data_IF_178553682563
#
_entry.id   IF_178553682563
#
_cell.length_a   1.000
_cell.length_b   1.000
_cell.length_c   1.000
_cell.angle_alpha   90.00
_cell.angle_beta   90.00
_cell.angle_gamma   90.00
#
_symmetry.space_group_name_H-M   'P 1'
#
loop_
_entity.id
_entity.type
_entity.pdbx_description
1 polymer ?
#
# COMPACT_ATOMS: atom_id res chain seq x y z
N UNK A 1 47.15 68.84 -24.13
CA UNK A 1 48.23 68.55 -24.84
C UNK A 1 48.73 67.03 -23.99
N UNK A 2 49.61 66.38 -25.16
CA UNK A 2 50.33 65.05 -24.30
C UNK A 2 50.23 64.69 -22.82
N UNK A 3 49.80 63.61 -22.63
CA UNK A 3 50.82 62.31 -22.25
C UNK A 3 50.88 62.02 -20.99
N UNK A 4 50.98 60.29 -20.23
CA UNK A 4 51.84 59.51 -20.63
C UNK A 4 52.11 58.57 -20.02
N UNK A 5 52.21 57.44 -19.88
CA UNK A 5 52.25 55.96 -19.36
C UNK A 5 53.04 55.92 -18.46
N UNK A 6 53.28 54.95 -17.26
CA UNK A 6 53.67 54.32 -16.72
C UNK A 6 53.00 53.80 -15.60
N UNK A 7 52.97 52.31 -15.16
CA UNK A 7 54.03 51.75 -15.23
C UNK A 7 53.99 50.92 -13.68
N UNK A 8 53.66 49.15 -13.16
CA UNK A 8 53.77 48.56 -12.13
C UNK A 8 55.39 48.68 -12.14
N UNK A 9 55.93 47.29 -11.16
CA UNK A 9 55.34 46.88 -9.61
C UNK A 9 56.15 47.00 -8.18
N UNK A 10 55.41 46.21 -7.19
CA UNK A 10 55.70 45.42 -6.31
C UNK A 10 54.86 45.03 -5.14
N UNK A 11 55.25 43.58 -4.65
CA UNK A 11 55.47 42.23 -4.97
C UNK A 11 55.26 41.44 -3.93
N UNK A 12 54.89 40.24 -4.10
CA UNK A 12 54.91 39.00 -3.01
C UNK A 12 54.20 39.25 -1.33
N UNK A 13 54.14 38.17 -0.48
CA UNK A 13 53.53 36.73 -0.69
C UNK A 13 53.00 36.72 0.94
N UNK A 14 52.42 35.78 1.54
CA UNK A 14 51.58 34.75 1.24
C UNK A 14 50.06 35.04 1.16
N UNK A 15 48.99 34.70 0.29
CA UNK A 15 48.23 33.10 0.33
C UNK A 15 48.38 32.41 1.68
N UNK A 16 47.00 31.68 1.38
CA UNK A 16 45.85 30.63 2.77
C UNK A 16 45.49 31.47 3.62
N UNK A 17 44.33 31.63 3.51
CA UNK A 17 43.54 30.72 4.33
C UNK A 17 42.15 31.29 3.85
N UNK A 18 40.95 30.27 3.71
CA UNK A 18 40.15 30.16 2.53
C UNK A 18 38.66 30.63 3.63
N UNK A 19 38.29 31.53 3.44
CA UNK A 19 36.77 32.05 2.10
C UNK A 19 36.05 31.29 2.19
N UNK A 20 35.06 30.49 3.28
CA UNK A 20 33.74 30.12 3.31
C UNK A 20 32.91 31.14 4.07
N UNK A 21 33.28 32.10 4.50
CA UNK A 21 31.69 33.21 5.39
C UNK A 21 31.71 34.24 4.56
N UNK A 22 31.65 34.16 2.86
CA UNK A 22 30.85 35.04 2.38
C UNK A 22 29.63 34.59 1.07
N UNK A 23 28.99 33.73 1.63
CA UNK A 23 27.81 32.99 0.43
C UNK A 23 26.41 33.35 1.69
N UNK A 24 26.44 34.16 1.89
CA UNK A 24 24.96 35.08 2.82
C UNK A 24 24.67 36.27 2.45
N UNK A 25 24.82 36.56 1.31
CA UNK A 25 24.76 37.80 1.00
C UNK A 25 24.27 38.24 -0.69
N UNK A 26 23.74 37.50 -1.08
CA UNK A 26 23.60 37.59 -2.84
C UNK A 26 21.90 37.81 -2.93
N UNK A 27 21.49 38.95 -4.05
CA UNK A 27 20.52 38.67 -5.09
C UNK A 27 19.10 38.50 -4.43
N UNK A 28 18.92 39.77 -3.78
CA UNK A 28 17.20 40.07 -4.05
C UNK A 28 17.06 40.52 -5.28
N UNK A 29 16.82 40.04 -5.99
CA UNK A 29 16.57 40.57 -7.61
C UNK A 29 15.62 40.04 -8.31
N UNK A 30 14.49 40.00 -7.82
CA UNK A 30 13.54 39.04 -8.72
C UNK A 30 11.46 39.74 -8.05
N UNK A 31 11.85 41.20 -8.14
CA UNK A 31 10.71 41.93 -8.07
C UNK A 31 10.17 43.22 -9.40
N UNK A 32 9.92 42.14 -10.27
CA UNK A 32 9.79 42.82 -11.94
C UNK A 32 8.64 41.87 -12.88
N UNK A 33 7.78 42.92 -13.17
CA UNK A 33 7.40 42.04 -14.45
C UNK A 33 6.04 41.21 -14.00
N UNK A 34 4.54 41.38 -13.62
CA UNK A 34 3.90 41.10 -13.12
C UNK A 34 2.15 41.83 -13.13
N UNK A 35 2.71 42.76 -13.62
CA UNK A 35 1.20 43.60 -14.01
C UNK A 35 0.46 42.94 -15.16
N UNK A 36 -0.80 42.31 -14.54
CA UNK A 36 -1.43 41.91 -15.27
C UNK A 36 -2.96 42.82 -15.02
N UNK A 37 -4.03 43.46 -16.28
CA UNK A 37 -5.34 43.81 -15.28
C UNK A 37 -6.09 43.16 -14.51
N UNK A 38 -6.24 44.35 -13.79
CA UNK A 38 -7.67 43.59 -13.01
C UNK A 38 -9.10 43.48 -14.16
N UNK A 39 -9.26 42.46 -15.01
CA UNK A 39 -10.27 42.11 -15.63
C UNK A 39 -11.55 41.92 -14.57
N UNK A 40 -12.27 42.70 -14.45
CA UNK A 40 -13.89 42.29 -13.46
C UNK A 40 -14.01 41.31 -14.18
N UNK A 41 -14.45 39.99 -13.55
CA UNK A 41 -15.21 39.00 -13.91
C UNK A 41 -15.72 38.13 -12.47
N UNK A 42 -17.43 38.51 -12.20
CA UNK A 42 -18.11 38.00 -11.21
C UNK A 42 -17.72 36.33 -10.69
N UNK A 43 -17.88 35.49 -9.93
CA UNK A 43 -17.79 34.51 -10.03
C UNK A 43 -18.68 33.70 -10.52
N UNK A 44 -18.53 33.12 -11.76
CA UNK A 44 -18.74 31.62 -11.64
C UNK A 44 -18.42 30.72 -11.21
N UNK A 45 -19.72 30.28 -10.86
CA UNK A 45 -19.76 29.11 -9.95
C UNK A 45 -19.66 27.58 -11.17
N UNK A 46 -18.76 27.37 -10.73
CA UNK A 46 -18.25 26.07 -12.35
C UNK A 46 -18.99 24.89 -10.64
N UNK A 47 -20.27 24.80 -10.99
CA UNK A 47 -20.88 23.37 -10.32
C UNK A 47 -20.04 22.63 -11.46
N UNK A 48 -18.96 21.96 -10.68
CA UNK A 48 -18.68 20.51 -11.09
C UNK A 48 -19.52 19.66 -10.85
N UNK A 49 -19.76 19.07 -12.56
CA UNK A 49 -20.97 17.85 -12.76
C UNK A 49 -20.39 16.80 -11.61
N UNK A 50 -21.71 16.61 -10.51
CA UNK A 50 -21.52 15.11 -9.59
C UNK A 50 -21.19 14.08 -10.05
N UNK A 51 -20.40 14.27 -10.99
CA UNK A 51 -19.58 13.00 -11.48
C UNK A 51 -19.99 11.51 -10.47
N UNK A 52 -21.29 10.99 -10.75
CA UNK A 52 -21.57 9.85 -10.50
C UNK A 52 -19.96 8.88 -10.07
N UNK A 53 -19.95 8.50 -8.85
CA UNK A 53 -18.63 7.86 -8.59
C UNK A 53 -19.09 6.68 -8.92
N UNK A 54 -18.53 5.93 -9.77
CA UNK A 54 -18.95 4.73 -10.20
C UNK A 54 -18.04 3.22 -9.29
N UNK A 55 -18.55 3.10 -8.97
CA UNK A 55 -18.12 2.27 -7.61
C UNK A 55 -17.26 0.97 -8.82
N UNK A 56 -15.77 0.85 -8.23
CA UNK A 56 -15.09 0.39 -9.02
C UNK A 56 -15.48 -1.06 -10.02
N UNK A 57 -16.12 -0.69 -11.27
CA UNK A 57 -16.37 -1.71 -11.80
C UNK A 57 -15.70 -3.41 -11.78
N UNK A 58 -15.79 -4.27 -10.68
CA UNK A 58 -15.32 -5.73 -10.79
C UNK A 58 -14.78 -5.58 -9.68
N UNK A 59 -14.86 -4.60 -8.47
CA UNK A 59 -14.96 -5.20 -7.09
C UNK A 59 -15.88 -5.72 -6.29
N UNK A 60 -15.65 -7.38 -6.39
CA UNK A 60 -16.53 -7.99 -5.23
C UNK A 60 -16.05 -7.92 -3.68
N UNK A 61 -16.48 -7.08 -3.31
CA UNK A 61 -16.30 -7.46 -1.65
C UNK A 61 -17.11 -8.41 -1.07
N UNK A 62 -16.12 -9.22 -0.57
CA UNK A 62 -16.49 -10.80 0.25
C UNK A 62 -17.66 -10.30 1.36
N UNK A 63 -18.81 -9.23 1.00
CA UNK A 63 -19.39 -8.94 2.08
C UNK A 63 -20.71 -9.82 1.81
N UNK A 64 -21.01 -10.82 1.47
CA UNK A 64 -21.92 -12.03 1.19
C UNK A 64 -21.76 -13.14 0.91
N UNK A 65 -21.21 -14.03 2.23
CA UNK A 65 -21.03 -15.17 2.28
C UNK A 65 -21.86 -15.88 3.71
N UNK A 66 -22.71 -16.95 3.22
CA UNK A 66 -23.34 -17.35 4.43
C UNK A 66 -22.62 -18.97 4.34
N UNK A 67 -22.37 -19.26 5.66
CA UNK A 67 -21.68 -20.31 6.32
C UNK A 67 -22.48 -21.84 6.46
N UNK A 68 -22.13 -22.36 5.97
CA UNK A 68 -22.92 -23.94 6.39
C UNK A 68 -22.60 -24.94 7.63
N UNK A 69 -23.14 -25.47 7.94
CA UNK A 69 -22.70 -26.50 9.19
C UNK A 69 -21.34 -26.98 9.16
N UNK A 70 -20.88 -27.33 10.16
CA UNK A 70 -19.30 -27.87 10.32
C UNK A 70 -19.34 -29.18 10.34
N UNK A 71 -18.85 -30.27 9.31
CA UNK A 71 -18.93 -31.35 9.42
C UNK A 71 -16.94 -32.53 9.36
N UNK A 72 -17.75 -33.46 10.46
CA UNK A 72 -16.48 -33.82 10.59
C UNK A 72 -16.57 -35.70 9.74
N UNK A 73 -15.73 -35.52 9.12
CA UNK A 73 -15.58 -36.62 8.59
C UNK A 73 -14.11 -37.71 8.87
N UNK A 74 -14.28 -38.93 9.79
CA UNK A 74 -12.95 -39.41 10.13
C UNK A 74 -12.58 -41.13 9.41
N UNK A 75 -11.48 -41.30 9.01
CA UNK A 75 -11.36 -42.44 7.97
C UNK A 75 -10.07 -43.11 8.46
N UNK A 76 -9.84 -43.87 8.00
CA UNK A 76 -8.60 -44.81 7.67
C UNK A 76 -7.40 -45.28 7.05
N UNK A 77 -7.16 -43.88 6.19
CA UNK A 77 -6.17 -44.39 4.68
C UNK A 77 -5.30 -45.41 4.64
N UNK A 78 -5.18 -46.82 4.14
CA UNK A 78 -4.32 -47.34 3.79
C UNK A 78 -3.11 -48.22 4.60
N UNK A 79 -3.95 -48.13 5.91
CA UNK A 79 -3.30 -49.14 6.81
C UNK A 79 -2.68 -47.92 7.98
N UNK A 80 -2.15 -46.51 7.52
CA UNK A 80 -1.71 -45.50 8.53
C UNK A 80 -2.68 -44.98 9.50
N UNK A 81 -2.03 -44.48 10.10
CA UNK A 81 -2.72 -43.70 11.51
C UNK A 81 -4.24 -43.31 11.12
N UNK A 82 -5.71 -43.25 11.74
CA UNK A 82 -7.03 -42.63 11.24
C UNK A 82 -6.58 -41.11 11.32
N UNK A 83 -7.38 -40.65 10.09
CA UNK A 83 -7.36 -38.94 10.12
C UNK A 83 -8.75 -38.90 10.22
N UNK A 84 -9.45 -37.67 10.86
CA UNK A 84 -10.17 -37.04 10.94
C UNK A 84 -10.44 -35.35 10.49
N UNK A 85 -11.30 -35.02 9.49
CA UNK A 85 -11.02 -33.81 8.59
C UNK A 85 -12.49 -33.10 9.23
N UNK A 86 -12.58 -32.05 9.77
CA UNK A 86 -13.60 -31.55 9.97
C UNK A 86 -13.63 -29.94 9.16
N UNK A 87 -14.54 -30.06 8.69
CA UNK A 87 -14.83 -28.88 7.38
C UNK A 87 -15.81 -28.00 7.48
N UNK A 88 -15.77 -26.90 7.08
CA UNK A 88 -16.85 -25.39 7.08
C UNK A 88 -16.81 -24.97 5.59
N UNK A 89 -18.22 -25.19 4.75
CA UNK A 89 -17.92 -23.87 3.56
C UNK A 89 -19.01 -23.18 3.72
N UNK A 90 -18.24 -21.53 2.97
CA UNK A 90 -18.90 -20.43 3.01
C UNK A 90 -19.47 -20.53 1.43
N UNK A 91 -20.15 -20.40 1.36
CA UNK A 91 -21.17 -20.06 -0.14
C UNK A 91 -21.70 -18.41 -0.49
N UNK A 92 -21.16 -17.83 -2.03
CA UNK A 92 -21.81 -16.49 -1.92
C UNK A 92 -23.79 -16.82 -2.07
N UNK A 93 -24.49 -15.95 -2.27
CA UNK A 93 -25.78 -16.07 -2.38
C UNK A 93 -25.67 -16.15 -3.64
N UNK A 94 -25.18 -16.53 -5.24
CA UNK A 94 -25.10 -17.27 -6.42
C UNK A 94 -24.87 -18.77 -6.36
N UNK A 95 -24.66 -19.52 -5.01
CA UNK A 95 -24.68 -21.13 -4.44
C UNK A 95 -22.75 -21.33 -4.74
N UNK A 96 -22.09 -20.28 -5.25
CA UNK A 96 -21.10 -21.17 -5.70
C UNK A 96 -20.23 -20.85 -4.10
N UNK A 97 -18.88 -21.66 -4.08
CA UNK A 97 -18.11 -21.96 -2.94
C UNK A 97 -17.27 -20.49 -2.81
N UNK A 98 -17.65 -20.07 -1.46
CA UNK A 98 -16.57 -18.40 -1.67
C UNK A 98 -15.27 -18.89 -0.83
N UNK A 99 -15.52 -19.75 0.07
CA UNK A 99 -14.41 -20.17 0.73
C UNK A 99 -14.85 -21.95 1.09
N UNK A 100 -13.64 -22.54 1.52
CA UNK A 100 -13.99 -24.09 2.34
C UNK A 100 -12.56 -23.71 3.62
N UNK A 101 -13.03 -24.28 4.64
CA UNK A 101 -11.85 -24.33 5.88
C UNK A 101 -12.13 -25.64 6.16
N UNK A 102 -10.73 -26.14 6.18
CA UNK A 102 -10.44 -27.46 6.41
C UNK A 102 -9.67 -27.92 7.72
N UNK A 103 -10.01 -28.19 8.84
CA UNK A 103 -8.56 -28.86 9.81
C UNK A 103 -8.48 -29.95 10.02
N UNK A 104 -7.72 -30.34 9.69
CA UNK A 104 -7.31 -31.94 9.60
C UNK A 104 -6.26 -32.35 10.99
N UNK A 105 -7.14 -33.26 11.53
CA UNK A 105 -6.23 -33.85 12.46
C UNK A 105 -5.90 -35.38 12.35
N UNK A 106 -5.00 -35.98 13.14
CA UNK A 106 -4.23 -37.74 13.15
C UNK A 106 -4.51 -38.05 14.54
N UNK A 107 -4.89 -39.34 14.58
CA UNK A 107 -4.85 -39.95 15.51
C UNK A 107 -3.27 -40.12 16.52
N UNK A 108 -2.81 -39.56 17.39
CA UNK A 108 -1.65 -39.46 18.52
C UNK A 108 -0.89 -38.63 17.49
N UNK A 109 -1.51 -37.85 16.72
CA UNK A 109 -0.48 -36.42 16.05
C UNK A 109 -0.94 -35.12 17.36
N UNK A 110 0.24 -34.55 18.05
CA UNK A 110 -0.04 -33.55 18.78
C UNK A 110 -0.31 -32.08 18.35
N UNK A 111 -0.62 -31.41 17.24
CA UNK A 111 -0.76 -31.04 16.47
C UNK A 111 -2.22 -31.16 15.09
N UNK A 112 -2.89 -30.20 14.97
CA UNK A 112 -3.89 -30.47 13.25
C UNK A 112 -3.32 -29.35 12.36
N UNK A 113 -3.81 -29.75 11.22
CA UNK A 113 -3.37 -28.83 9.98
C UNK A 113 -4.74 -27.61 9.97
N UNK A 114 -4.71 -26.57 9.71
CA UNK A 114 -5.51 -25.51 9.33
C UNK A 114 -5.30 -25.59 8.00
N UNK A 115 -6.34 -25.91 6.24
CA UNK A 115 -6.17 -25.58 5.41
C UNK A 115 -7.17 -24.75 4.76
N UNK A 116 -6.90 -23.68 4.20
CA UNK A 116 -8.09 -22.59 3.78
C UNK A 116 -7.78 -22.82 2.20
N UNK A 117 -9.47 -23.14 1.56
CA UNK A 117 -9.45 -23.10 -0.07
C UNK A 117 -10.12 -22.18 -0.41
N UNK A 118 -9.38 -21.22 -1.53
CA UNK A 118 -10.42 -20.21 -2.13
C UNK A 118 -10.40 -20.02 -3.31
N UNK A 119 -11.52 -19.70 -4.14
CA UNK A 119 -11.90 -19.84 -5.69
C UNK A 119 -10.53 -19.10 -6.28
N UNK A 120 -10.79 -19.81 -7.45
CA UNK A 120 -9.71 -19.18 -8.99
C UNK A 120 -9.93 -17.97 -8.91
N UNK A 121 -9.17 -16.71 -9.10
CA UNK A 121 -9.20 -15.15 -9.13
C UNK A 121 -9.67 -14.80 -7.70
N UNK A 122 -10.38 -15.09 -6.87
CA UNK A 122 -9.59 -15.22 -5.47
C UNK A 122 -8.59 -15.39 -4.61
N UNK A 123 -7.41 -14.41 -5.06
CA UNK A 123 -6.52 -14.99 -3.90
C UNK A 123 -6.17 -14.54 -2.87
N UNK A 124 -6.10 -14.96 -1.68
CA UNK A 124 -5.81 -14.50 -0.37
C UNK A 124 -4.33 -13.52 -0.47
N UNK A 125 -4.49 -12.48 -0.22
CA UNK A 125 -2.97 -11.62 0.07
C UNK A 125 -2.40 -12.07 0.36
N UNK A 126 -0.62 -12.10 0.55
CA UNK A 126 0.39 -12.24 1.52
C UNK A 126 0.65 -11.56 2.61
N UNK A 127 0.96 -10.87 3.51
CA UNK A 127 0.89 -12.98 4.68
C UNK A 127 -0.21 -12.95 4.50
N UNK A 128 -1.08 -14.28 5.09
CA UNK A 128 -2.56 -14.19 5.54
C UNK A 128 -2.56 -13.90 6.93
N UNK A 129 -3.74 -13.29 7.50
CA UNK A 129 -3.24 -12.86 8.51
C UNK A 129 -4.69 -13.61 8.98
N UNK A 130 -4.49 -14.21 10.20
CA UNK A 130 -5.54 -15.38 10.53
C UNK A 130 -5.82 -14.75 12.21
N UNK A 131 -6.70 -14.73 12.64
CA UNK A 131 -7.80 -14.23 14.02
C UNK A 131 -8.38 -15.37 14.58
N UNK A 132 -8.15 -15.49 15.77
CA UNK A 132 -9.45 -16.94 16.00
C UNK A 132 -10.05 -15.49 17.25
N UNK A 133 -11.68 -15.75 16.51
CA UNK A 133 -12.26 -14.91 17.65
C UNK A 133 -11.87 -13.28 17.76
N UNK A 134 -12.08 -12.83 19.22
CA UNK A 134 -10.96 -12.18 19.31
C UNK A 134 -10.04 -11.60 19.87
N UNK A 135 -8.99 -12.61 19.80
CA UNK A 135 -7.60 -13.35 20.46
C UNK A 135 -6.35 -12.62 19.19
N UNK A 136 -5.04 -12.84 19.51
CA UNK A 136 -4.09 -12.82 18.85
C UNK A 136 -4.45 -13.29 17.18
N UNK A 137 -3.77 -12.19 16.63
CA UNK A 137 -3.92 -12.25 14.92
C UNK A 137 -2.16 -12.61 14.86
N UNK A 138 -2.29 -14.12 14.08
CA UNK A 138 -1.18 -14.37 13.38
C UNK A 138 -0.76 -14.29 12.30
N UNK A 139 0.36 -14.22 11.56
CA UNK A 139 0.64 -14.20 10.29
C UNK A 139 1.02 -15.42 9.69
N UNK A 140 0.09 -15.86 8.48
CA UNK A 140 0.59 -17.02 8.07
C UNK A 140 1.45 -17.23 6.42
N UNK A 141 2.09 -18.10 6.15
CA UNK A 141 2.79 -17.62 4.56
C UNK A 141 1.79 -17.86 3.57
#
# INVERSE_FOLDING_TARGET
>A
MSGSRRIEPRRRRNSVICTFAALLLGVIASLASSQRAASQQSPITTTKPAGTEIEPRGRRDVKEVTYGDWKKLCFKPGGAKTLCRTSITGTFATGQVAIRVDIVERAGDATARLQIFSPVGMYLQKPVKLTIGQGQTYSVP
#
